data_IF_678982479456
#
_entry.id   IF_678982479456
#
_cell.length_a   1.000
_cell.length_b   1.000
_cell.length_c   1.000
_cell.angle_alpha   90.00
_cell.angle_beta   90.00
_cell.angle_gamma   90.00
#
_symmetry.space_group_name_H-M   'P 1'
#
loop_
_entity.id
_entity.type
_entity.pdbx_description
1 polymer ?
#
# COMPACT_ATOMS: atom_id res chain seq x y z
N UNK A 1 4.03 -9.48 -23.64
CA UNK A 1 5.45 -10.70 -23.17
C UNK A 1 5.00 -11.75 -22.32
N UNK A 2 5.45 -12.77 -22.47
CA UNK A 2 5.38 -14.18 -21.22
C UNK A 2 6.18 -13.68 -20.55
N UNK A 3 5.56 -14.56 -19.50
CA UNK A 3 6.29 -14.30 -17.91
C UNK A 3 7.82 -15.75 -18.57
N UNK A 4 9.19 -15.39 -18.21
CA UNK A 4 10.11 -16.17 -18.22
C UNK A 4 10.14 -17.22 -16.79
N UNK A 5 9.23 -16.84 -15.50
CA UNK A 5 9.52 -17.99 -14.97
C UNK A 5 8.34 -18.61 -14.73
N UNK A 6 7.27 -18.35 -15.00
CA UNK A 6 5.78 -19.03 -15.26
C UNK A 6 5.07 -19.43 -16.10
N UNK A 7 5.32 -18.83 -17.44
CA UNK A 7 5.01 -19.25 -18.54
C UNK A 7 3.55 -18.02 -19.12
N UNK A 8 3.19 -17.14 -17.66
CA UNK A 8 2.02 -16.56 -18.30
C UNK A 8 2.21 -16.04 -19.32
N UNK A 9 1.30 -16.24 -20.14
CA UNK A 9 0.70 -15.12 -21.51
C UNK A 9 0.39 -13.88 -21.16
N UNK A 10 0.75 -12.93 -22.14
CA UNK A 10 0.05 -11.74 -22.25
C UNK A 10 -0.09 -9.98 -21.55
N UNK A 11 1.44 -11.00 -20.45
CA UNK A 11 1.67 -9.75 -19.69
C UNK A 11 2.20 -8.76 -20.12
N UNK A 12 1.76 -7.63 -19.01
CA UNK A 12 2.04 -6.08 -19.33
C UNK A 12 2.29 -5.48 -17.81
N UNK A 13 3.42 -4.73 -17.74
CA UNK A 13 3.75 -4.12 -16.57
C UNK A 13 4.92 -4.76 -16.13
N UNK A 14 4.78 -4.26 -15.14
CA UNK A 14 6.62 -4.16 -14.07
C UNK A 14 6.24 -5.64 -13.19
N UNK A 15 5.56 -6.77 -13.32
CA UNK A 15 5.92 -7.52 -12.52
C UNK A 15 4.71 -8.74 -13.36
N UNK A 16 4.98 -10.35 -13.13
CA UNK A 16 3.70 -10.37 -13.35
C UNK A 16 2.55 -11.22 -12.62
N UNK A 17 1.11 -10.87 -13.62
CA UNK A 17 0.03 -11.00 -12.47
C UNK A 17 0.17 -12.73 -11.95
N UNK A 18 0.62 -13.91 -12.58
CA UNK A 18 0.72 -15.49 -11.89
C UNK A 18 1.42 -15.47 -11.09
N UNK A 19 2.73 -14.69 -11.02
CA UNK A 19 3.56 -15.28 -10.13
C UNK A 19 4.79 -14.02 -9.41
N UNK A 20 4.55 -13.06 -9.30
CA UNK A 20 4.61 -11.41 -8.57
C UNK A 20 5.91 -11.13 -8.82
N UNK A 21 6.45 -12.23 -9.82
CA UNK A 21 7.99 -11.62 -10.00
C UNK A 21 8.53 -10.41 -11.58
N UNK A 22 8.92 -9.89 -11.00
CA UNK A 22 9.90 -8.74 -11.78
C UNK A 22 9.34 -8.84 -13.87
N UNK A 23 9.46 -8.29 -13.96
CA UNK A 23 9.06 -8.58 -15.87
C UNK A 23 10.13 -7.45 -16.46
N UNK A 24 10.67 -7.97 -17.43
CA UNK A 24 11.69 -7.57 -17.86
C UNK A 24 10.95 -5.90 -18.49
N UNK A 25 11.85 -4.55 -18.64
CA UNK A 25 11.52 -3.54 -19.26
C UNK A 25 10.26 -4.00 -20.51
N UNK A 26 9.34 -3.40 -20.59
CA UNK A 26 8.53 -3.28 -22.23
C UNK A 26 8.84 -2.07 -22.98
N UNK A 27 9.63 -2.71 -24.16
CA UNK A 27 9.96 -2.02 -25.21
C UNK A 27 8.66 -1.27 -25.24
N UNK A 28 7.55 -1.55 -25.57
CA UNK A 28 6.27 -0.47 -25.75
C UNK A 28 6.16 0.62 -25.33
N UNK A 29 5.81 1.88 -25.76
CA UNK A 29 5.79 3.04 -24.89
C UNK A 29 4.83 2.61 -24.22
N UNK A 30 4.89 4.01 -22.49
CA UNK A 30 3.96 3.91 -21.85
C UNK A 30 2.75 4.05 -21.98
N UNK A 31 1.84 3.64 -21.72
CA UNK A 31 0.00 3.64 -22.05
C UNK A 31 -0.08 5.05 -21.53
N UNK A 32 -0.56 6.07 -22.35
CA UNK A 32 -1.10 7.27 -21.69
C UNK A 32 -1.98 7.47 -20.58
N UNK A 33 -1.86 7.86 -19.17
CA UNK A 33 -2.27 7.86 -18.53
C UNK A 33 -3.38 8.94 -18.69
N UNK A 34 -4.86 8.55 -18.46
CA UNK A 34 -5.58 9.31 -18.99
C UNK A 34 -6.04 9.86 -17.42
N UNK A 35 -5.67 11.16 -17.56
CA UNK A 35 -6.34 11.63 -15.81
C UNK A 35 -7.08 11.99 -16.06
N UNK A 36 -8.43 11.66 -14.91
CA UNK A 36 -10.00 12.06 -14.80
C UNK A 36 -9.89 13.77 -15.29
N UNK A 37 -10.95 13.80 -15.91
CA UNK A 37 -10.97 15.65 -16.05
C UNK A 37 -11.00 16.18 -14.33
N UNK A 38 -10.29 16.77 -14.23
CA UNK A 38 -10.75 18.09 -13.22
C UNK A 38 -12.02 18.37 -13.19
N UNK A 39 -12.68 18.31 -11.49
CA UNK A 39 -14.06 18.89 -11.49
C UNK A 39 -14.43 20.45 -12.16
N UNK A 40 -15.74 20.31 -12.46
CA UNK A 40 -16.01 21.84 -12.84
C UNK A 40 -16.17 22.73 -11.80
N UNK A 41 -15.77 22.02 -10.62
CA UNK A 41 -16.10 22.54 -8.87
C UNK A 41 -14.36 22.54 -8.30
N UNK A 42 -14.33 23.68 -7.76
CA UNK A 42 -12.98 23.59 -6.56
C UNK A 42 -13.21 22.57 -5.76
N UNK A 43 -12.16 22.27 -5.42
CA UNK A 43 -12.40 21.32 -4.53
C UNK A 43 -12.01 21.37 -3.01
N UNK A 44 -13.03 22.10 -2.50
CA UNK A 44 -12.46 22.75 -1.21
C UNK A 44 -12.32 21.58 -0.11
N UNK A 45 -11.27 22.16 1.02
CA UNK A 45 -11.40 21.05 2.02
C UNK A 45 -12.74 20.48 3.08
N UNK A 46 -13.74 20.76 2.43
CA UNK A 46 -15.24 20.97 3.31
C UNK A 46 -15.90 19.67 2.27
N UNK A 47 -15.23 19.52 0.82
CA UNK A 47 -15.85 18.31 0.11
C UNK A 47 -14.95 17.04 0.34
N UNK A 48 -14.06 16.76 1.01
CA UNK A 48 -13.14 15.72 1.18
C UNK A 48 -14.16 15.46 2.85
N UNK A 49 -14.53 13.93 2.72
CA UNK A 49 -14.72 12.75 3.78
C UNK A 49 -13.66 13.60 5.22
N UNK A 50 -13.96 14.14 6.33
CA UNK A 50 -13.40 14.20 7.36
C UNK A 50 -12.61 12.51 7.94
N UNK A 51 -11.35 12.99 7.81
CA UNK A 51 -10.70 11.69 8.49
C UNK A 51 -10.75 11.35 9.62
N UNK A 52 -11.41 10.36 10.63
CA UNK A 52 -11.53 10.29 11.51
C UNK A 52 -10.02 10.16 12.08
N UNK A 53 -9.31 11.22 12.61
CA UNK A 53 -7.39 11.21 13.35
C UNK A 53 -8.20 10.68 14.76
N UNK A 54 -8.47 8.96 15.13
CA UNK A 54 -7.97 8.60 16.39
C UNK A 54 -7.29 8.52 17.44
N UNK A 55 -6.85 9.29 17.89
CA UNK A 55 -5.76 9.50 19.42
C UNK A 55 -5.78 7.95 19.67
N UNK A 56 -4.67 7.16 19.29
CA UNK A 56 -4.21 6.23 19.57
C UNK A 56 -3.34 6.46 20.79
N UNK A 57 -3.60 6.09 21.97
CA UNK A 57 -2.85 5.74 23.08
C UNK A 57 -2.44 4.71 23.49
N UNK A 58 -0.86 4.39 23.01
CA UNK A 58 -0.64 3.17 23.51
C UNK A 58 -0.51 2.59 24.34
N UNK A 59 -1.06 1.73 24.60
CA UNK A 59 -1.50 0.85 26.23
C UNK A 59 -0.28 0.77 26.61
N UNK A 60 0.24 1.35 27.95
CA UNK A 60 1.43 0.81 28.62
C UNK A 60 1.40 -0.82 28.63
N UNK A 61 2.43 -1.80 28.73
CA UNK A 61 2.58 -2.57 29.21
C UNK A 61 2.51 -2.81 30.51
N UNK A 62 1.98 -3.79 31.29
CA UNK A 62 1.98 -4.07 32.68
C UNK A 62 3.55 -4.51 32.65
N UNK A 63 4.19 -3.76 33.48
CA UNK A 63 5.46 -4.03 34.12
C UNK A 63 5.11 -5.94 34.52
N UNK A 64 6.86 -6.52 34.13
CA UNK A 64 7.12 -8.00 34.65
C UNK A 64 6.64 -7.66 36.28
N UNK A 65 5.65 -8.20 36.97
CA UNK A 65 5.92 -8.42 38.41
C UNK A 65 7.17 -9.32 38.75
N UNK A 66 8.69 -9.37 38.74
CA UNK A 66 9.55 -9.52 39.07
C UNK A 66 9.59 -9.09 40.73
N UNK A 67 8.61 -10.67 41.43
CA UNK A 67 9.24 -11.35 42.86
C UNK A 67 9.86 -10.40 43.59
N UNK A 68 8.98 -9.64 44.42
CA UNK A 68 9.41 -9.26 45.45
C UNK A 68 9.21 -10.34 46.63
N UNK A 69 9.96 -11.45 46.45
CA UNK A 69 10.97 -12.34 47.88
C UNK A 69 11.83 -11.43 48.75
N UNK A 70 11.70 -11.41 50.05
CA UNK A 70 12.54 -11.05 50.61
C UNK A 70 12.51 -9.26 51.45
N UNK A 71 11.85 -9.24 52.22
CA UNK A 71 12.49 -8.42 53.61
C UNK A 71 11.61 -9.04 54.84
N UNK A 72 12.11 -9.54 55.53
CA UNK A 72 11.65 -9.31 57.34
C UNK A 72 10.71 -9.80 57.79
#
# INVERSE_FOLDING_TARGET
>A
MNCANCGAVHQRGRFCVGCGRTMPPSTLPPRPVRLAPRPPYEVTDDMTQPVLRFDVRPRRAPAPERAVAEAG
#
